data_IF_421142619108
#
_entry.id   IF_421142619108
#
_cell.length_a   1.000
_cell.length_b   1.000
_cell.length_c   1.000
_cell.angle_alpha   90.00
_cell.angle_beta   90.00
_cell.angle_gamma   90.00
#
_symmetry.space_group_name_H-M   'P 1'
#
loop_
_entity.id
_entity.type
_entity.pdbx_description
1 polymer ?
#
# COMPACT_ATOMS: atom_id res chain seq x y z
N UNK A 1 -9.58 75.94 -20.15
CA UNK A 1 -9.00 75.25 -20.98
C UNK A 1 -8.65 73.90 -19.95
N UNK A 2 -9.04 73.16 -20.47
CA UNK A 2 -8.03 72.07 -21.25
C UNK A 2 -6.70 71.59 -20.74
N UNK A 3 -6.11 70.50 -20.25
CA UNK A 3 -6.05 69.47 -20.99
C UNK A 3 -5.46 68.20 -19.29
N UNK A 4 -6.05 67.34 -18.98
CA UNK A 4 -6.72 65.42 -20.44
C UNK A 4 -4.85 64.86 -19.66
N UNK A 5 -5.34 63.58 -18.98
CA UNK A 5 -4.35 62.31 -19.61
C UNK A 5 -3.06 62.70 -18.66
N UNK A 6 -2.27 61.19 -17.49
CA UNK A 6 -2.31 59.88 -18.38
C UNK A 6 -2.88 58.88 -16.96
N UNK A 7 -3.60 57.88 -17.09
CA UNK A 7 -3.18 56.53 -16.70
C UNK A 7 -1.97 56.10 -17.26
N UNK A 8 -1.34 55.32 -16.25
CA UNK A 8 -1.48 53.82 -16.31
C UNK A 8 -1.81 52.33 -15.61
N UNK A 9 -2.43 51.63 -15.77
CA UNK A 9 -2.35 50.66 -15.72
C UNK A 9 -1.52 49.33 -15.10
N UNK A 10 -1.56 48.75 -14.06
CA UNK A 10 -0.62 47.81 -14.04
C UNK A 10 -1.10 47.07 -12.70
N UNK A 11 -1.61 45.73 -13.60
CA UNK A 11 -2.21 44.73 -12.49
C UNK A 11 -1.18 43.37 -11.93
N UNK A 12 -1.22 42.99 -11.10
CA UNK A 12 -0.84 41.55 -10.66
C UNK A 12 0.54 41.62 -10.17
N UNK A 13 1.16 41.55 -9.07
CA UNK A 13 1.45 40.18 -8.77
C UNK A 13 1.17 40.15 -6.88
N UNK A 14 0.33 39.18 -6.39
CA UNK A 14 1.23 38.53 -5.19
C UNK A 14 2.03 37.36 -5.13
N UNK A 15 3.08 38.40 -4.44
CA UNK A 15 4.35 37.93 -4.14
C UNK A 15 4.20 37.39 -2.63
N UNK A 16 3.13 36.34 -2.60
CA UNK A 16 3.40 34.94 -1.68
C UNK A 16 4.48 34.46 -1.71
N UNK A 17 4.95 34.11 -0.75
CA UNK A 17 6.55 32.56 -1.18
C UNK A 17 8.10 33.50 -1.05
N UNK A 18 8.44 33.67 -0.43
CA UNK A 18 9.40 32.55 0.34
C UNK A 18 9.62 33.26 2.09
N UNK A 19 8.87 32.69 2.90
CA UNK A 19 10.18 32.64 4.01
C UNK A 19 10.56 31.09 4.16
N UNK A 20 11.27 30.80 3.64
CA UNK A 20 12.17 29.48 4.20
C UNK A 20 13.35 30.22 4.32
N UNK A 21 12.96 30.37 6.19
CA UNK A 21 14.19 30.48 6.49
C UNK A 21 15.05 28.95 6.97
N UNK A 22 16.54 29.29 6.89
CA UNK A 22 17.05 27.70 6.54
C UNK A 22 17.47 26.99 8.08
N UNK A 23 16.48 26.34 8.75
CA UNK A 23 17.20 25.16 9.40
C UNK A 23 18.33 24.36 8.88
N UNK A 24 19.61 24.47 9.21
CA UNK A 24 20.89 23.87 9.38
C UNK A 24 20.24 22.76 9.36
N UNK A 25 20.79 21.32 8.80
CA UNK A 25 20.59 19.73 8.49
C UNK A 25 21.80 19.20 9.31
N UNK A 26 21.85 19.26 10.43
CA UNK A 26 22.69 18.57 11.36
C UNK A 26 22.72 16.98 10.76
N UNK A 27 23.88 16.65 10.15
CA UNK A 27 24.05 15.28 9.77
C UNK A 27 24.64 14.39 11.22
N UNK A 28 23.58 14.26 11.48
CA UNK A 28 23.62 12.81 12.82
C UNK A 28 23.61 11.33 11.98
N UNK A 29 24.96 11.24 11.25
CA UNK A 29 24.71 9.57 10.77
C UNK A 29 23.83 9.07 12.03
N UNK A 30 22.81 8.37 11.72
CA UNK A 30 22.47 7.13 12.66
C UNK A 30 23.70 6.20 13.06
N UNK A 31 24.06 5.71 14.41
CA UNK A 31 24.74 4.71 14.48
C UNK A 31 24.49 3.23 13.70
N UNK A 32 25.55 2.99 12.76
CA UNK A 32 25.38 1.55 12.17
C UNK A 32 25.28 0.55 13.10
N UNK A 33 24.38 0.42 13.91
CA UNK A 33 23.76 -0.80 14.35
C UNK A 33 23.05 -1.94 13.38
N UNK A 34 24.01 -2.71 13.19
CA UNK A 34 24.23 -4.32 12.71
C UNK A 34 22.79 -4.55 12.96
N UNK A 35 21.75 -4.17 12.70
CA UNK A 35 20.16 -4.89 12.76
C UNK A 35 20.33 -6.13 12.36
N UNK A 36 20.75 -7.40 12.79
CA UNK A 36 20.59 -8.73 12.96
C UNK A 36 19.20 -8.74 12.96
N UNK A 37 19.39 -9.59 11.49
CA UNK A 37 18.11 -9.72 10.94
C UNK A 37 17.76 -10.78 11.17
N UNK A 38 17.46 -10.75 12.82
CA UNK A 38 16.82 -12.16 13.41
C UNK A 38 15.27 -12.65 12.70
N UNK A 39 15.68 -13.70 12.18
CA UNK A 39 14.88 -14.72 12.18
C UNK A 39 13.47 -14.75 11.05
N UNK A 40 13.58 -13.99 10.14
CA UNK A 40 12.60 -14.34 9.27
C UNK A 40 12.85 -15.20 8.34
N UNK A 41 12.63 -16.30 8.82
CA UNK A 41 12.64 -17.30 7.80
C UNK A 41 12.15 -17.30 6.87
N UNK A 42 12.74 -17.97 5.50
CA UNK A 42 12.43 -17.77 4.31
C UNK A 42 11.71 -17.48 3.61
N UNK A 43 10.04 -18.82 4.38
CA UNK A 43 8.51 -18.89 4.08
C UNK A 43 8.16 -17.15 4.39
N UNK A 44 8.61 -16.62 4.88
CA UNK A 44 7.87 -15.03 5.01
C UNK A 44 8.06 -14.55 4.40
N UNK A 45 9.03 -14.39 3.04
CA UNK A 45 9.60 -13.63 2.44
C UNK A 45 8.72 -14.07 0.94
N UNK A 46 7.94 -14.97 0.81
CA UNK A 46 7.08 -15.43 -0.62
C UNK A 46 5.78 -15.08 -0.40
N UNK A 47 4.87 -14.59 -1.55
CA UNK A 47 3.79 -14.82 -1.74
C UNK A 47 3.15 -16.22 -2.16
N UNK A 48 2.02 -17.04 -2.08
CA UNK A 48 1.50 -17.98 -2.41
C UNK A 48 1.00 -19.09 -1.32
N UNK A 49 0.45 -20.16 -1.76
CA UNK A 49 0.62 -21.08 -0.36
C UNK A 49 1.09 -21.38 0.82
N UNK A 50 0.73 -20.64 1.97
CA UNK A 50 1.31 -20.90 3.00
C UNK A 50 0.72 -22.41 3.76
N UNK A 51 -0.14 -23.00 3.71
CA UNK A 51 -0.95 -24.45 3.92
C UNK A 51 -1.99 -24.31 2.76
N UNK A 52 -3.08 -25.40 3.11
CA UNK A 52 -3.53 -25.74 2.03
C UNK A 52 -5.05 -25.10 2.84
N UNK A 53 -5.19 -24.55 3.67
CA UNK A 53 -6.10 -23.29 4.15
C UNK A 53 -5.51 -21.54 4.36
N UNK A 54 -4.67 -21.41 4.20
CA UNK A 54 -3.86 -20.09 4.01
C UNK A 54 -3.14 -19.81 2.60
N UNK A 55 -3.75 -18.69 2.32
CA UNK A 55 -3.18 -18.12 0.64
C UNK A 55 -2.37 -16.81 1.29
N UNK A 56 -0.75 -16.20 1.13
CA UNK A 56 -0.31 -14.84 1.28
C UNK A 56 -0.39 -14.33 -0.22
N UNK A 57 -1.48 -13.36 -0.24
CA UNK A 57 -1.64 -12.54 -1.34
C UNK A 57 -0.61 -11.49 -1.82
N UNK A 58 -0.54 -10.94 -0.60
CA UNK A 58 0.76 -10.03 -0.84
C UNK A 58 1.62 -9.75 0.44
N UNK A 59 3.10 -9.40 0.10
CA UNK A 59 3.69 -8.94 0.91
C UNK A 59 3.89 -7.49 1.07
N UNK A 60 3.68 -6.71 1.69
CA UNK A 60 3.20 -4.99 1.28
C UNK A 60 4.47 -4.45 2.74
N UNK A 61 5.51 -3.88 2.07
CA UNK A 61 6.59 -3.16 2.70
C UNK A 61 6.25 -1.51 2.98
N UNK A 62 6.10 -0.59 4.01
CA UNK A 62 6.56 0.59 4.33
C UNK A 62 7.45 1.20 4.41
N UNK A 63 8.20 2.29 3.86
CA UNK A 63 9.11 3.09 5.30
C UNK A 63 8.44 3.64 5.93
N UNK A 64 9.43 4.07 6.85
CA UNK A 64 8.81 4.72 8.44
C UNK A 64 7.71 6.01 7.79
N UNK A 65 8.63 6.75 6.77
CA UNK A 65 7.89 7.86 6.18
C UNK A 65 6.78 7.51 5.99
N UNK A 66 6.78 6.55 4.94
CA UNK A 66 5.19 6.04 4.28
C UNK A 66 4.44 5.73 5.51
N UNK A 67 4.25 5.09 6.02
CA UNK A 67 3.76 4.27 7.38
C UNK A 67 2.32 5.87 8.34
N UNK A 68 3.84 6.48 8.42
CA UNK A 68 3.73 8.20 9.28
C UNK A 68 1.92 8.99 8.37
N UNK A 69 2.90 8.76 7.30
CA UNK A 69 1.88 9.93 6.68
C UNK A 69 0.79 9.20 6.43
N UNK A 70 0.56 7.82 6.54
CA UNK A 70 -1.04 7.17 6.03
C UNK A 70 -1.80 6.86 6.93
N UNK A 71 -2.72 6.99 7.23
CA UNK A 71 -4.05 6.24 8.75
C UNK A 71 -3.70 4.51 8.24
N UNK A 72 -4.26 3.70 8.68
CA UNK A 72 -4.54 2.82 9.02
C UNK A 72 -5.45 2.01 7.71
N UNK A 73 -6.40 2.47 7.82
CA UNK A 73 -7.23 2.52 6.67
C UNK A 73 -7.19 2.67 5.19
N UNK A 74 -6.26 3.98 5.38
CA UNK A 74 -5.36 3.97 3.79
C UNK A 74 -4.50 3.04 3.27
N UNK A 75 -3.52 2.34 4.90
CA UNK A 75 -2.55 1.66 4.64
C UNK A 75 -3.53 0.39 3.82
N UNK A 76 -4.56 -0.32 5.33
CA UNK A 76 -5.41 -1.60 4.37
C UNK A 76 -5.67 -1.69 3.13
N UNK A 77 -6.31 -0.08 2.97
CA UNK A 77 -7.18 -0.24 1.47
C UNK A 77 -6.37 -0.38 0.18
N UNK A 78 -4.81 0.34 0.35
CA UNK A 78 -3.90 0.00 -0.43
C UNK A 78 -3.33 -1.61 -0.53
N UNK A 79 -2.94 -2.24 0.55
CA UNK A 79 -2.32 -3.57 0.56
C UNK A 79 -3.58 -4.68 0.30
N UNK A 80 -5.06 -4.24 0.33
CA UNK A 80 -6.20 -5.19 -0.09
C UNK A 80 -5.84 -4.78 -1.80
N UNK A 81 -5.96 -3.32 -2.02
CA UNK A 81 -5.82 -3.39 -3.34
C UNK A 81 -4.88 -4.37 -4.49
N UNK A 82 -3.73 -4.45 -3.89
CA UNK A 82 -2.52 -5.01 -4.60
C UNK A 82 -2.77 -6.40 -4.19
N UNK A 83 -3.86 -6.97 -3.27
CA UNK A 83 -4.06 -8.13 -2.55
C UNK A 83 -4.83 -9.04 -3.57
N UNK A 84 -5.98 -7.94 -4.35
CA UNK A 84 -6.74 -8.57 -4.97
C UNK A 84 -6.48 -8.74 -6.36
N UNK A 85 -5.27 -7.60 -7.10
CA UNK A 85 -4.73 -7.71 -8.02
C UNK A 85 -3.89 -8.72 -8.46
N UNK A 86 -3.15 -8.91 -7.43
CA UNK A 86 -2.19 -10.50 -7.45
C UNK A 86 -2.94 -11.41 -7.54
N UNK A 87 -4.20 -11.66 -6.84
CA UNK A 87 -4.98 -13.17 -6.81
C UNK A 87 -5.73 -12.87 -8.37
N UNK A 88 -5.98 -12.37 -8.56
CA UNK A 88 -6.89 -12.33 -9.92
C UNK A 88 -5.57 -13.00 -11.13
N UNK A 89 -4.52 -12.25 -11.24
CA UNK A 89 -3.35 -12.61 -11.54
C UNK A 89 -2.97 -13.87 -11.79
N UNK A 90 -2.46 -14.56 -10.28
CA UNK A 90 -2.58 -16.08 -10.00
C UNK A 90 -3.41 -16.55 -10.36
N UNK A 91 -4.75 -16.59 -10.36
CA UNK A 91 -5.98 -17.41 -10.67
C UNK A 91 -5.90 -17.56 -12.77
N UNK A 92 -4.53 -16.47 -13.18
CA UNK A 92 -5.47 -16.16 -14.50
C UNK A 92 -6.62 -15.86 -14.96
N UNK A 93 -7.43 -14.92 -14.42
CA UNK A 93 -8.35 -14.53 -14.49
C UNK A 93 -8.59 -13.24 -15.44
N UNK A 94 -8.36 -14.05 -16.86
CA UNK A 94 -8.48 -12.90 -17.96
C UNK A 94 -9.66 -12.45 -18.38
N UNK A 95 -10.24 -11.50 -17.41
CA UNK A 95 -11.50 -10.97 -17.86
C UNK A 95 -12.96 -11.08 -18.07
N UNK A 96 -13.29 -12.43 -16.93
CA UNK A 96 -14.52 -12.80 -17.34
C UNK A 96 -14.88 -11.83 -15.61
N UNK A 97 -16.23 -11.17 -15.70
CA UNK A 97 -16.56 -10.08 -14.81
C UNK A 97 -17.14 -11.53 -13.58
N UNK A 98 -17.45 -12.49 -13.92
CA UNK A 98 -17.98 -13.25 -12.88
C UNK A 98 -16.87 -13.27 -11.57
N UNK A 99 -15.94 -14.04 -12.32
CA UNK A 99 -14.42 -14.91 -11.52
C UNK A 99 -13.64 -13.99 -11.04
N UNK A 100 -13.76 -12.54 -11.66
CA UNK A 100 -13.33 -11.39 -11.05
C UNK A 100 -14.13 -11.02 -9.92
N UNK A 101 -15.38 -11.11 -9.51
CA UNK A 101 -16.41 -10.86 -8.76
C UNK A 101 -16.13 -11.83 -7.65
N UNK A 102 -15.75 -13.45 -8.07
CA UNK A 102 -15.86 -14.37 -6.86
C UNK A 102 -14.53 -13.88 -6.39
N UNK A 103 -13.62 -13.78 -7.46
CA UNK A 103 -11.89 -13.73 -6.64
C UNK A 103 -11.60 -12.63 -5.54
N UNK A 104 -13.10 -11.28 -5.87
CA UNK A 104 -12.83 -9.99 -4.68
C UNK A 104 -13.82 -10.49 -3.97
N UNK A 105 -15.12 -11.36 -3.85
CA UNK A 105 -15.42 -11.61 -2.60
C UNK A 105 -14.41 -12.40 -1.74
N UNK A 106 -14.16 -13.72 -2.29
CA UNK A 106 -13.37 -14.72 -1.85
C UNK A 106 -12.06 -13.45 -0.44
N UNK A 107 -11.65 -12.61 -1.18
CA UNK A 107 -10.88 -11.19 -0.41
C UNK A 107 -11.55 -10.36 0.66
N UNK A 108 -12.70 -10.01 0.44
CA UNK A 108 -13.31 -9.58 1.04
C UNK A 108 -14.23 -10.39 2.57
N UNK A 109 -14.43 -11.54 2.15
CA UNK A 109 -15.22 -12.36 3.18
C UNK A 109 -14.03 -13.06 3.87
N UNK A 110 -12.86 -13.33 3.72
CA UNK A 110 -11.37 -14.04 4.36
C UNK A 110 -10.19 -13.32 4.33
N UNK A 111 -10.01 -12.67 3.52
CA UNK A 111 -8.68 -11.85 3.53
C UNK A 111 -8.65 -10.95 4.84
N UNK A 112 -7.12 -10.95 5.34
CA UNK A 112 -6.87 -10.36 6.73
C UNK A 112 -5.56 -9.89 6.84
N UNK A 113 -5.70 -8.60 6.64
CA UNK A 113 -4.02 -8.08 7.04
C UNK A 113 -3.54 -8.60 8.45
N UNK A 114 -2.04 -8.92 8.41
CA UNK A 114 -1.22 -8.83 9.35
C UNK A 114 0.29 -8.10 9.65
N UNK A 115 0.39 -7.20 10.57
CA UNK A 115 -0.08 -7.44 11.56
C UNK A 115 -1.56 -6.24 11.90
N UNK A 116 -2.32 -6.79 12.83
CA UNK A 116 -3.42 -6.22 12.99
C UNK A 116 -3.55 -4.68 13.77
N UNK A 117 -2.19 -4.44 14.37
CA UNK A 117 -1.63 -3.37 15.10
C UNK A 117 -0.59 -2.88 13.63
N UNK A 118 -0.60 -1.45 13.77
CA UNK A 118 0.00 -0.50 13.04
C UNK A 118 1.23 -0.17 14.13
N UNK A 119 2.21 -0.43 14.01
CA UNK A 119 3.23 0.40 14.76
C UNK A 119 4.24 0.07 13.96
N UNK A 120 4.12 2.01 13.26
CA UNK A 120 5.32 2.42 12.46
C UNK A 120 6.79 2.51 13.47
N UNK A 121 7.51 1.53 13.04
CA UNK A 121 8.92 1.26 13.11
C UNK A 121 9.96 1.90 11.85
N UNK A 122 10.76 1.48 11.80
CA UNK A 122 11.94 1.18 10.83
C UNK A 122 11.37 0.62 9.56
N UNK A 123 10.98 -1.15 9.52
CA UNK A 123 10.74 -1.42 8.58
C UNK A 123 9.10 -2.15 8.77
N UNK A 124 7.94 -1.61 8.09
CA UNK A 124 6.74 -1.59 8.50
C UNK A 124 6.24 -2.88 7.26
N UNK A 125 6.15 -4.48 7.27
CA UNK A 125 5.92 -5.45 7.36
C UNK A 125 4.70 -5.68 7.36
N UNK A 126 4.20 -5.69 6.18
CA UNK A 126 2.52 -6.15 6.10
C UNK A 126 2.16 -7.46 5.47
N UNK A 127 1.18 -8.55 5.91
CA UNK A 127 0.67 -9.31 4.77
C UNK A 127 -0.56 -9.34 4.81
N UNK A 128 -1.35 -9.89 3.40
CA UNK A 128 -2.36 -10.00 3.04
C UNK A 128 -3.00 -11.28 3.02
N UNK A 129 -3.67 -12.15 4.29
CA UNK A 129 -3.30 -13.82 3.84
C UNK A 129 -4.75 -13.78 3.85
N UNK A 130 -5.12 -15.05 2.97
CA UNK A 130 -6.97 -15.66 2.93
C UNK A 130 -6.59 -16.62 3.61
N UNK A 131 -7.59 -16.51 4.94
CA UNK A 131 -8.11 -18.02 5.53
C UNK A 131 -9.26 -18.53 5.05
N UNK A 132 -9.02 -19.55 4.63
CA UNK A 132 -10.98 -20.14 4.53
C UNK A 132 -10.95 -21.63 4.70
N UNK A 133 -11.21 -22.70 5.24
CA UNK A 133 -11.19 -23.82 4.99
C UNK A 133 -11.47 -25.04 3.40
N UNK A 134 -10.76 -25.46 2.93
CA UNK A 134 -10.94 -25.89 1.57
C UNK A 134 -10.21 -24.37 0.79
N UNK A 135 -9.62 -23.78 1.13
CA UNK A 135 -9.35 -22.81 0.16
C UNK A 135 -8.54 -22.93 -0.85
N UNK A 136 -8.11 -24.03 -1.38
CA UNK A 136 -7.56 -24.66 -2.69
C UNK A 136 -8.67 -25.41 -3.60
N UNK A 137 -9.91 -25.49 -3.33
CA UNK A 137 -10.90 -25.99 -3.96
C UNK A 137 -11.75 -24.83 -4.45
N UNK A 138 -12.29 -24.00 -3.56
CA UNK A 138 -12.16 -22.26 -3.75
C UNK A 138 -11.70 -21.75 -4.96
N UNK A 139 -10.31 -21.72 -5.22
CA UNK A 139 -9.67 -21.22 -5.93
C UNK A 139 -9.88 -22.04 -7.17
N UNK A 140 -10.32 -23.69 -6.92
CA UNK A 140 -10.37 -24.54 -8.52
C UNK A 140 -11.57 -24.25 -8.75
N UNK A 141 -12.80 -23.55 -7.96
CA UNK A 141 -13.85 -22.86 -8.42
C UNK A 141 -13.87 -22.37 -9.53
N UNK A 142 -13.46 -21.28 -8.68
CA UNK A 142 -13.42 -19.56 -9.31
C UNK A 142 -13.11 -19.41 -10.53
N UNK A 143 -11.89 -20.32 -10.67
CA UNK A 143 -11.03 -20.98 -12.03
C UNK A 143 -11.50 -21.72 -13.03
N UNK A 144 -12.30 -22.25 -12.46
CA UNK A 144 -13.39 -23.17 -13.83
C UNK A 144 -14.88 -22.55 -13.63
N UNK A 145 -15.33 -21.50 -13.26
CA UNK A 145 -16.64 -20.46 -13.02
C UNK A 145 -16.61 -20.43 -15.08
N UNK A 146 -17.27 -20.52 -15.59
CA UNK A 146 -17.72 -19.52 -16.88
C UNK A 146 -18.45 -18.93 -17.13
#
# INVERSE_FOLDING_TARGET
MKYFRFIPALAALVILSFLFCGREVIKNNPPDDDVKSNGYNETFKKTGWISDTKYRAVIYILTYEECIASTREQIEEKIKYEAIKHLQSEMKIIFTRNQSAKASTLMENYGLMSPDEINCTENNIFFYDIEKKDLKLEFQNIKNTK
#
